data_IF_927801910541
#
_entry.id   IF_927801910541
#
_cell.length_a   1.000
_cell.length_b   1.000
_cell.length_c   1.000
_cell.angle_alpha   90.00
_cell.angle_beta   90.00
_cell.angle_gamma   90.00
#
_symmetry.space_group_name_H-M   'P 1'
#
loop_
_entity.id
_entity.type
_entity.pdbx_description
1 polymer ?
#
# COMPACT_ATOMS: atom_id res chain seq x y z
N UNK A 1 1.01 -16.66 1.82
CA UNK A 1 1.09 -15.44 1.13
C UNK A 1 1.66 -15.59 -0.92
N UNK A 2 2.19 -16.97 -0.81
CA UNK A 2 2.41 -17.11 -2.39
C UNK A 2 0.94 -16.74 -2.96
N UNK A 3 -0.20 -17.49 -2.76
CA UNK A 3 -1.22 -17.07 -3.54
C UNK A 3 -1.74 -15.54 -3.64
N UNK A 4 -1.67 -14.75 -2.58
CA UNK A 4 -1.81 -13.61 -2.73
C UNK A 4 -0.74 -12.42 -3.81
N UNK A 5 0.59 -12.90 -3.72
CA UNK A 5 1.71 -12.55 -4.66
C UNK A 5 1.59 -13.30 -6.28
N UNK A 6 1.26 -14.26 -5.91
CA UNK A 6 1.18 -14.77 -7.26
C UNK A 6 -0.29 -13.88 -8.05
N UNK A 7 -1.22 -13.75 -7.06
CA UNK A 7 -2.48 -13.19 -7.98
C UNK A 7 -2.32 -11.50 -8.60
N UNK A 8 -1.78 -10.87 -7.61
CA UNK A 8 -0.86 -9.57 -7.80
C UNK A 8 -0.19 -9.23 -9.30
N UNK A 9 0.89 -11.06 -9.00
CA UNK A 9 1.85 -10.42 -10.39
C UNK A 9 0.80 -10.88 -11.90
N UNK A 10 -0.25 -11.92 -11.61
CA UNK A 10 -1.27 -12.11 -12.91
C UNK A 10 -1.70 -10.80 -13.09
N UNK A 11 -2.28 -10.23 -12.07
CA UNK A 11 -3.55 -9.06 -12.43
C UNK A 11 -2.88 -7.98 -13.11
N UNK A 12 -1.42 -7.78 -12.49
CA UNK A 12 -0.70 -6.11 -13.20
C UNK A 12 -0.36 -6.66 -15.04
N UNK A 13 -0.34 -7.93 -15.30
CA UNK A 13 -0.53 -8.54 -16.96
C UNK A 13 -1.87 -8.19 -17.50
N UNK A 14 -2.87 -8.37 -16.69
CA UNK A 14 -4.37 -8.44 -17.00
C UNK A 14 -5.13 -7.21 -17.11
N UNK A 15 -4.84 -6.49 -16.28
CA UNK A 15 -5.65 -4.92 -17.07
C UNK A 15 -4.95 -4.00 -17.37
N UNK A 16 -5.64 -3.53 -18.36
CA UNK A 16 -5.45 -2.54 -19.35
C UNK A 16 -6.44 -1.85 -19.47
N UNK A 17 -5.89 -0.10 -19.12
CA UNK A 17 -6.31 0.71 -20.15
C UNK A 17 -8.13 1.24 -19.51
N UNK A 18 -7.61 2.71 -18.50
CA UNK A 18 -8.66 3.74 -18.55
C UNK A 18 -7.85 4.58 -17.91
N UNK A 19 -6.94 5.21 -18.97
CA UNK A 19 -6.45 6.62 -19.04
C UNK A 19 -7.51 7.65 -19.40
N UNK A 20 -8.28 8.00 -18.84
CA UNK A 20 -9.58 9.09 -19.04
C UNK A 20 -8.75 9.92 -19.08
N UNK A 21 -9.03 11.00 -20.24
CA UNK A 21 -8.67 12.52 -20.21
C UNK A 21 -8.96 13.03 -18.62
N UNK A 22 -8.54 13.01 -18.03
CA UNK A 22 -8.97 13.61 -16.46
C UNK A 22 -8.26 15.40 -16.67
N UNK A 23 -8.88 15.93 -16.65
CA UNK A 23 -7.77 17.62 -16.07
C UNK A 23 -7.42 17.83 -15.50
N UNK A 24 -5.66 17.96 -15.37
CA UNK A 24 -5.13 18.03 -14.63
C UNK A 24 -5.70 18.36 -13.34
N UNK A 25 -5.26 17.83 -12.42
CA UNK A 25 -5.79 18.45 -10.83
C UNK A 25 -5.13 19.85 -10.09
N UNK A 26 -5.45 20.98 -9.72
CA UNK A 26 -5.43 21.87 -9.66
C UNK A 26 -3.53 21.62 -8.52
N UNK A 27 -2.61 22.31 -8.97
CA UNK A 27 -1.55 21.99 -7.56
C UNK A 27 -1.64 22.15 -5.89
N UNK A 28 -1.20 21.79 -5.84
CA UNK A 28 -2.12 21.28 -4.22
C UNK A 28 -1.35 22.49 -3.18
N UNK A 29 -1.90 23.21 -2.68
CA UNK A 29 -1.53 24.32 -1.68
C UNK A 29 -0.50 23.65 -0.59
N UNK A 30 0.18 24.68 -0.12
CA UNK A 30 1.55 24.55 1.18
C UNK A 30 0.76 23.40 2.38
N UNK A 31 -0.84 23.82 2.35
CA UNK A 31 -1.28 23.58 3.89
C UNK A 31 -1.66 21.87 3.38
N UNK A 32 -2.01 21.32 2.27
CA UNK A 32 -2.52 20.47 1.73
C UNK A 32 -1.35 19.35 1.34
N UNK A 33 -0.04 20.14 0.90
CA UNK A 33 1.37 19.27 0.87
C UNK A 33 1.88 18.93 2.16
N UNK A 34 1.72 19.42 3.30
CA UNK A 34 2.07 19.28 5.06
C UNK A 34 1.13 18.56 5.50
N UNK A 35 -0.26 18.46 5.30
CA UNK A 35 -1.24 17.67 5.69
C UNK A 35 -0.82 15.87 5.15
N UNK A 36 -0.51 16.05 3.92
CA UNK A 36 -0.28 14.81 2.85
C UNK A 36 0.94 14.10 3.69
N UNK A 37 1.83 14.93 3.82
CA UNK A 37 3.40 14.70 4.46
C UNK A 37 3.26 13.71 5.53
N UNK A 38 2.28 14.78 6.36
CA UNK A 38 2.11 13.72 7.76
C UNK A 38 1.61 12.60 7.22
N UNK A 39 0.20 12.65 7.10
CA UNK A 39 -0.37 11.45 6.50
C UNK A 39 0.58 10.52 6.07
N UNK A 40 1.18 10.72 4.50
CA UNK A 40 2.42 9.54 4.23
C UNK A 40 3.38 9.34 5.38
N UNK A 41 3.49 10.01 6.70
CA UNK A 41 4.73 9.75 7.37
C UNK A 41 4.04 8.92 8.34
N UNK A 42 2.45 8.84 8.90
CA UNK A 42 1.67 7.60 9.83
C UNK A 42 1.80 6.63 8.86
N UNK A 43 1.03 6.59 7.76
CA UNK A 43 1.18 5.64 6.97
C UNK A 43 1.98 4.51 7.05
N UNK A 44 3.52 4.93 6.69
CA UNK A 44 4.82 4.22 6.63
C UNK A 44 5.25 3.97 7.99
N UNK A 45 4.88 4.40 9.20
CA UNK A 45 4.69 4.23 10.39
C UNK A 45 3.73 3.10 10.85
N UNK A 46 2.85 2.65 10.54
CA UNK A 46 1.93 2.13 10.23
C UNK A 46 2.06 0.16 10.02
N UNK A 47 2.49 0.81 8.46
CA UNK A 47 2.73 -0.50 7.53
C UNK A 47 3.54 -0.09 6.35
N UNK A 48 4.82 -0.46 6.43
CA UNK A 48 5.56 -0.69 5.31
C UNK A 48 5.87 -1.98 4.63
N UNK A 49 5.43 -1.84 3.16
CA UNK A 49 4.83 -2.84 2.33
C UNK A 49 6.73 -2.77 1.62
N UNK A 50 7.60 -2.04 1.66
CA UNK A 50 8.69 -2.19 1.14
C UNK A 50 9.05 -3.65 1.75
N UNK A 51 9.35 -3.64 3.21
CA UNK A 51 9.86 -5.07 4.01
C UNK A 51 8.93 -6.07 3.34
N UNK A 52 7.84 -6.34 2.96
CA UNK A 52 7.50 -7.26 2.32
C UNK A 52 7.78 -7.70 1.35
N UNK A 53 8.19 -6.87 0.11
CA UNK A 53 8.96 -6.64 -1.06
C UNK A 53 10.55 -7.06 -1.01
N UNK A 54 11.02 -6.21 0.18
CA UNK A 54 12.65 -6.66 0.08
C UNK A 54 12.65 -8.12 0.45
N UNK A 55 12.20 -8.77 1.61
CA UNK A 55 12.16 -10.05 1.79
C UNK A 55 12.21 -10.89 0.84
N UNK A 56 13.13 -11.86 1.02
CA UNK A 56 13.58 -12.98 -0.03
C UNK A 56 13.01 -12.87 -0.96
N UNK A 57 13.09 -11.67 -2.05
CA UNK A 57 12.24 -11.01 -3.50
C UNK A 57 12.79 -11.40 -4.52
N UNK A 58 14.15 -12.22 -4.36
CA UNK A 58 14.77 -13.11 -5.65
C UNK A 58 14.48 -14.72 -5.37
N UNK A 59 13.72 -15.22 -4.75
CA UNK A 59 13.19 -16.38 -4.81
C UNK A 59 11.70 -16.35 -5.34
N UNK A 60 10.71 -15.36 -5.39
CA UNK A 60 10.17 -15.15 -5.48
C UNK A 60 9.85 -15.37 -7.18
N UNK A 61 8.18 -16.29 -7.83
CA UNK A 61 8.48 -16.48 -8.97
C UNK A 61 7.83 -14.66 -9.65
N UNK A 62 7.65 -13.84 -9.07
CA UNK A 62 6.93 -12.38 -9.62
C UNK A 62 8.48 -12.08 -9.73
N UNK A 63 9.63 -11.53 -9.01
CA UNK A 63 10.79 -11.28 -8.88
C UNK A 63 11.55 -11.76 -10.39
N UNK A 64 11.60 -12.88 -10.72
CA UNK A 64 12.06 -13.71 -11.63
C UNK A 64 11.50 -13.33 -12.87
N UNK A 65 9.86 -13.25 -13.03
CA UNK A 65 9.22 -12.73 -14.01
C UNK A 65 9.39 -10.88 -14.31
N UNK A 66 9.41 -10.08 -13.35
CA UNK A 66 10.18 -8.48 -14.07
C UNK A 66 11.62 -8.57 -14.07
N UNK A 67 12.34 -9.08 -13.74
CA UNK A 67 13.48 -9.49 -14.08
C UNK A 67 13.60 -9.92 -15.17
N UNK A 68 13.07 -11.04 -16.06
CA UNK A 68 13.46 -11.33 -17.30
C UNK A 68 12.66 -10.52 -18.60
N UNK A 69 11.74 -9.77 -18.01
CA UNK A 69 11.02 -8.77 -19.08
C UNK A 69 11.67 -7.68 -18.67
N UNK A 70 12.35 -6.50 -18.07
CA UNK A 70 12.56 -5.68 -17.88
C UNK A 70 14.54 -5.65 -18.46
N UNK A 71 14.91 -4.62 -18.72
CA UNK A 71 16.58 -4.14 -18.91
C UNK A 71 16.73 -4.40 -17.49
N UNK A 72 18.10 -4.08 -17.27
CA UNK A 72 18.92 -4.15 -16.19
C UNK A 72 18.65 -3.01 -15.21
N UNK A 73 18.35 -1.87 -16.19
CA UNK A 73 18.31 -0.49 -15.11
C UNK A 73 16.64 -0.43 -15.50
N UNK A 74 15.90 -0.87 -15.99
CA UNK A 74 14.41 -0.59 -15.38
C UNK A 74 14.31 -1.38 -14.06
N UNK A 75 14.88 -2.75 -14.01
CA UNK A 75 14.23 -3.40 -12.90
C UNK A 75 15.17 -2.92 -11.87
N UNK A 76 16.41 -2.01 -11.85
CA UNK A 76 17.36 -1.72 -10.74
C UNK A 76 15.96 -0.82 -10.43
N UNK A 77 16.01 0.37 -10.84
CA UNK A 77 15.02 1.57 -11.04
C UNK A 77 13.61 0.85 -10.18
N UNK A 78 12.75 -0.42 -10.76
CA UNK A 78 11.24 -1.00 -9.90
C UNK A 78 11.51 -1.26 -8.73
N UNK A 79 12.66 -1.95 -8.80
CA UNK A 79 13.19 -3.06 -7.57
C UNK A 79 13.89 -1.87 -6.16
N UNK A 80 14.39 -0.21 -6.26
CA UNK A 80 14.25 0.53 -5.93
C UNK A 80 13.22 1.39 -5.20
N UNK A 81 12.17 1.23 -5.67
CA UNK A 81 10.73 1.88 -5.58
C UNK A 81 9.99 0.47 -4.93
N UNK A 82 10.13 -0.68 -5.29
CA UNK A 82 9.36 -1.49 -4.40
C UNK A 82 9.71 -1.68 -3.51
N UNK A 83 11.48 -2.03 -3.03
CA UNK A 83 11.92 -2.53 -1.89
C UNK A 83 12.52 -1.67 -0.77
N UNK A 84 12.59 -0.63 -1.14
CA UNK A 84 12.88 0.51 -0.10
C UNK A 84 11.69 1.54 0.70
N UNK A 85 12.11 1.73 1.68
CA UNK A 85 11.11 2.54 2.62
C UNK A 85 11.64 3.98 1.84
N UNK A 86 12.69 4.55 1.38
CA UNK A 86 12.20 5.75 0.45
C UNK A 86 11.33 5.52 -0.66
N UNK A 87 11.07 4.46 -1.35
CA UNK A 87 10.09 4.34 -2.65
C UNK A 87 8.80 3.87 -2.21
N UNK A 88 8.48 3.21 -0.97
CA UNK A 88 7.07 3.62 -0.13
C UNK A 88 7.12 4.75 0.22
N UNK A 89 7.82 5.49 0.76
CA UNK A 89 7.30 6.62 1.26
C UNK A 89 7.08 7.69 0.10
N UNK A 90 7.83 7.58 -1.15
CA UNK A 90 7.32 8.48 -2.14
C UNK A 90 5.91 8.14 -2.61
N UNK A 91 5.66 7.09 -2.88
CA UNK A 91 4.38 6.22 -3.10
C UNK A 91 2.99 6.67 -2.05
N UNK A 92 3.45 6.58 -0.64
CA UNK A 92 2.54 7.24 -0.06
C UNK A 92 2.53 8.56 0.12
N UNK A 93 3.43 9.13 -0.39
CA UNK A 93 3.13 10.72 -0.20
C UNK A 93 2.21 11.28 -1.49
N UNK A 94 2.45 10.58 -2.72
CA UNK A 94 1.32 10.44 -3.87
C UNK A 94 -0.44 10.19 -3.59
N UNK A 95 -0.72 8.89 -2.71
CA UNK A 95 -1.65 8.61 -2.74
C UNK A 95 -2.23 9.50 -1.53
N UNK A 96 -1.07 10.40 -0.61
CA UNK A 96 -1.65 11.27 0.35
C UNK A 96 -2.25 12.44 -0.04
N UNK A 97 -1.30 13.06 -1.11
CA UNK A 97 -1.61 13.92 -1.96
C UNK A 97 -3.09 13.91 -2.69
N UNK A 98 -3.08 13.15 -3.38
CA UNK A 98 -4.27 12.58 -4.03
C UNK A 98 -5.64 12.67 -2.72
N UNK A 99 -5.43 11.86 -1.78
CA UNK A 99 -6.27 11.94 -0.61
C UNK A 99 -6.84 13.14 -0.30
N UNK A 100 -6.18 13.84 0.07
CA UNK A 100 -6.33 15.58 0.91
C UNK A 100 -6.80 16.61 -0.16
N UNK A 101 -6.24 16.29 -1.72
CA UNK A 101 -6.78 17.07 -2.60
C UNK A 101 -8.43 16.65 -2.64
N UNK A 102 -9.13 15.78 -2.51
CA UNK A 102 -10.49 15.04 -2.59
C UNK A 102 -11.13 15.45 -1.73
N UNK A 103 -10.72 15.78 -0.09
CA UNK A 103 -11.13 16.19 1.28
C UNK A 103 -11.38 17.41 1.01
N UNK A 104 -12.48 17.87 2.20
CA UNK A 104 -12.76 18.64 2.72
C UNK A 104 -11.85 19.18 4.00
N UNK A 105 -11.73 20.33 4.12
CA UNK A 105 -11.07 21.07 5.49
C UNK A 105 -11.53 20.64 6.63
N UNK A 106 -12.82 19.79 6.62
CA UNK A 106 -13.73 19.56 7.88
C UNK A 106 -13.59 18.11 8.17
N UNK A 107 -13.53 17.13 7.26
CA UNK A 107 -13.40 16.06 7.03
C UNK A 107 -11.92 15.83 7.27
N UNK A 108 -10.83 16.06 6.81
CA UNK A 108 -9.25 16.26 6.98
C UNK A 108 -8.77 16.52 8.71
N UNK A 109 -10.09 17.19 9.68
CA UNK A 109 -10.02 17.47 10.52
C UNK A 109 -10.46 16.37 11.84
N UNK A 110 -11.79 16.50 10.84
CA UNK A 110 -12.21 14.81 11.34
C UNK A 110 -11.20 13.30 11.36
N UNK A 111 -10.77 13.38 10.31
CA UNK A 111 -10.05 12.12 9.68
C UNK A 111 -8.32 12.31 11.16
N UNK A 112 -7.86 13.47 11.07
CA UNK A 112 -7.03 13.57 12.17
C UNK A 112 -7.27 13.48 13.35
N UNK A 113 -8.22 14.04 14.05
CA UNK A 113 -8.53 13.77 15.25
C UNK A 113 -8.80 12.48 15.62
N UNK A 114 -9.00 11.55 14.87
CA UNK A 114 -8.44 10.23 14.97
C UNK A 114 -7.43 9.25 15.16
N UNK A 115 -6.70 10.28 14.44
CA UNK A 115 -5.01 9.43 14.93
C UNK A 115 -4.48 10.25 15.93
N UNK A 116 -4.99 9.58 17.24
CA UNK A 116 -4.40 10.06 18.54
C UNK A 116 -3.12 9.13 18.61
N UNK A 117 -1.86 10.12 19.25
CA UNK A 117 -0.71 8.72 19.44
C UNK A 117 -0.79 7.68 19.81
N UNK A 118 -2.07 7.56 20.90
CA UNK A 118 -2.60 6.03 21.58
C UNK A 118 -3.08 5.45 20.05
N UNK A 119 -4.10 5.63 19.16
CA UNK A 119 -4.58 5.04 18.31
C UNK A 119 -3.22 4.57 17.44
N UNK A 120 -2.23 5.93 17.00
CA UNK A 120 -1.52 5.59 16.09
C UNK A 120 -0.45 4.30 16.60
N UNK A 121 -0.20 4.48 17.88
CA UNK A 121 0.21 3.35 18.58
C UNK A 121 -0.01 1.92 18.41
N UNK A 122 -1.33 1.86 18.51
CA UNK A 122 -2.07 0.41 18.42
C UNK A 122 -1.90 0.18 17.40
N UNK A 123 -2.49 0.65 16.39
CA UNK A 123 -2.44 0.33 14.67
C UNK A 123 -1.23 -0.20 14.60
N UNK A 124 -0.16 0.58 14.83
CA UNK A 124 1.60 0.02 14.35
C UNK A 124 1.56 -0.87 14.98
N UNK A 125 1.01 -1.21 16.05
CA UNK A 125 1.61 -2.84 16.86
C UNK A 125 0.53 -3.66 16.11
N UNK A 126 -0.60 -3.78 15.69
CA UNK A 126 -1.99 -4.50 14.92
C UNK A 126 -0.94 -5.39 13.60
N UNK A 127 -0.64 -4.34 12.98
CA UNK A 127 0.22 -4.24 11.79
C UNK A 127 1.41 -4.77 11.95
N UNK A 128 2.39 -4.34 12.72
CA UNK A 128 3.71 -5.40 12.74
C UNK A 128 3.14 -6.78 13.07
N UNK A 129 2.77 -7.19 14.35
CA UNK A 129 2.42 -8.59 14.70
C UNK A 129 1.56 -9.25 13.43
N UNK A 130 0.91 -8.61 12.45
CA UNK A 130 0.07 -8.45 11.21
C UNK A 130 1.78 -9.15 10.52
N UNK A 131 2.55 -8.51 10.09
CA UNK A 131 3.42 -8.63 9.01
C UNK A 131 3.93 -9.90 9.58
N UNK A 132 4.56 -9.76 10.74
CA UNK A 132 5.22 -11.09 11.59
C UNK A 132 4.31 -12.35 11.01
N UNK A 133 3.18 -12.41 11.28
CA UNK A 133 2.21 -13.72 11.24
C UNK A 133 2.34 -14.46 9.80
N UNK A 134 1.97 -13.20 8.87
CA UNK A 134 2.38 -13.64 7.71
C UNK A 134 3.90 -13.99 7.19
N UNK A 135 5.17 -13.68 7.54
CA UNK A 135 6.30 -13.59 7.45
C UNK A 135 6.58 -15.39 7.89
N UNK A 136 6.36 -15.23 9.09
CA UNK A 136 6.57 -16.66 9.97
C UNK A 136 5.21 -17.39 10.18
N UNK A 137 4.28 -17.22 9.34
CA UNK A 137 2.81 -18.29 9.48
C UNK A 137 2.64 -18.57 11.02
N UNK A 138 2.83 -17.62 12.05
CA UNK A 138 2.39 -17.79 13.17
C UNK A 138 1.40 -16.26 13.72
N UNK A 139 0.25 -16.61 14.06
CA UNK A 139 -0.66 -15.20 14.21
C UNK A 139 -1.03 -15.25 16.17
N UNK A 140 0.08 -15.78 17.03
CA UNK A 140 0.18 -16.00 18.04
C UNK A 140 0.42 -14.25 18.50
N UNK A 141 1.45 -13.56 18.30
CA UNK A 141 1.77 -12.23 18.23
C UNK A 141 0.04 -11.46 17.87
N UNK A 142 -0.33 -11.13 16.56
CA UNK A 142 -1.18 -10.31 16.66
C UNK A 142 -3.17 -10.76 17.33
N UNK A 143 -2.79 -12.22 17.68
CA UNK A 143 -3.86 -12.26 19.18
C UNK A 143 -3.29 -11.87 19.81
N UNK A 144 -2.29 -11.89 20.53
CA UNK A 144 -1.90 -11.03 21.77
C UNK A 144 -1.73 -9.56 21.87
N UNK A 145 -1.78 -8.89 20.55
CA UNK A 145 -1.97 -7.60 20.75
C UNK A 145 -3.46 -7.22 20.65
N UNK A 146 -4.49 -7.95 20.00
CA UNK A 146 -5.90 -8.29 20.33
C UNK A 146 -6.36 -8.16 21.36
N UNK A 147 -6.03 -8.92 22.14
CA UNK A 147 -6.48 -8.97 23.71
C UNK A 147 -6.12 -7.99 24.22
N UNK A 148 -4.86 -7.21 24.33
CA UNK A 148 -4.23 -6.25 24.85
C UNK A 148 -5.41 -5.13 24.62
N UNK A 149 -5.80 -5.10 23.17
CA UNK A 149 -6.36 -3.92 23.02
C UNK A 149 -7.85 -3.95 23.32
N UNK A 150 -8.58 -5.07 23.53
CA UNK A 150 -9.78 -5.50 24.10
C UNK A 150 -9.94 -5.26 25.18
N UNK A 151 -8.21 -5.16 26.21
CA UNK A 151 -8.49 -4.05 28.07
C UNK A 151 -8.46 -2.96 27.93
N UNK A 152 -8.41 -2.80 26.71
CA UNK A 152 -8.53 -0.63 27.10
C UNK A 152 -10.05 -0.23 25.90
N UNK A 153 -11.39 -0.77 26.28
CA UNK A 153 -12.33 -0.45 25.59
C UNK A 153 -12.37 1.38 24.54
N UNK A 154 -11.75 2.07 25.35
CA UNK A 154 -12.03 3.43 24.68
C UNK A 154 -10.77 3.02 23.11
N UNK A 155 -9.35 2.77 23.64
CA UNK A 155 -8.62 2.73 22.63
C UNK A 155 -8.94 1.97 21.39
N UNK A 156 -9.63 0.27 21.99
CA UNK A 156 -10.20 -0.27 20.92
C UNK A 156 -11.57 0.20 19.85
N UNK A 157 -12.26 0.89 20.58
CA UNK A 157 -13.08 1.78 20.08
C UNK A 157 -12.49 3.05 18.69
N UNK A 158 -11.45 3.33 19.24
CA UNK A 158 -10.78 4.55 18.54
C UNK A 158 -10.23 3.57 16.99
N UNK A 159 -9.29 2.66 17.53
CA UNK A 159 -9.45 1.23 16.26
C UNK A 159 -10.28 1.16 15.79
N UNK A 160 -11.34 1.01 16.10
CA UNK A 160 -12.46 -0.01 15.72
C UNK A 160 -12.69 0.89 14.83
N UNK A 161 -13.03 2.37 14.98
CA UNK A 161 -13.59 3.54 13.97
C UNK A 161 -12.96 3.28 12.84
N UNK A 162 -11.24 3.30 13.05
CA UNK A 162 -10.42 3.32 12.12
C UNK A 162 -10.48 2.71 11.22
N UNK A 163 -10.78 1.29 11.54
CA UNK A 163 -10.32 -0.68 10.89
C UNK A 163 -12.26 -0.81 10.16
N UNK A 164 -12.86 -0.39 10.95
CA UNK A 164 -14.20 -0.95 10.27
C UNK A 164 -15.81 0.06 9.82
N UNK A 165 -15.05 1.42 10.66
CA UNK A 165 -15.96 2.57 9.38
C UNK A 165 -16.00 2.69 8.21
N UNK A 166 -17.37 2.50 7.66
CA UNK A 166 -17.62 3.14 6.35
C UNK A 166 -17.46 4.24 6.24
N UNK A 167 -17.48 5.22 6.94
CA UNK A 167 -17.07 6.58 7.04
C UNK A 167 -15.53 7.05 6.35
N UNK A 168 -14.38 6.36 6.96
CA UNK A 168 -13.27 6.26 7.05
C UNK A 168 -12.49 5.09 6.09
N UNK A 169 -13.32 4.65 5.33
CA UNK A 169 -12.68 3.81 4.59
C UNK A 169 -11.44 4.28 3.46
N UNK A 170 -11.58 5.33 2.59
CA UNK A 170 -10.62 6.04 1.90
C UNK A 170 -9.61 6.33 3.10
N UNK A 171 -9.22 6.85 4.21
CA UNK A 171 -8.55 6.97 5.31
C UNK A 171 -7.66 6.08 5.99
N UNK A 172 -8.74 4.27 6.15
CA UNK A 172 -8.29 3.28 6.19
C UNK A 172 -7.37 2.75 5.25
N UNK A 173 -7.39 2.87 3.92
CA UNK A 173 -7.19 1.98 2.52
C UNK A 173 -5.88 3.17 2.26
N UNK A 174 -5.80 4.37 3.05
CA UNK A 174 -4.19 5.55 2.76
C UNK A 174 -3.30 4.58 3.72
N UNK A 175 -3.93 4.83 5.11
CA UNK A 175 -3.27 4.55 6.36
C UNK A 175 -2.66 2.89 5.99
N UNK A 176 -3.47 1.69 5.88
CA UNK A 176 -3.09 0.67 5.95
C UNK A 176 -2.84 -0.20 4.57
N UNK A 177 -3.07 0.30 3.37
CA UNK A 177 -2.91 -0.12 1.88
C UNK A 177 -3.98 -1.25 1.90
N UNK A 178 -4.42 -1.60 3.11
CA UNK A 178 -5.54 -2.70 2.84
C UNK A 178 -6.76 -2.20 3.29
N UNK A 179 -8.09 -2.54 2.79
CA UNK A 179 -9.68 -1.93 3.76
C UNK A 179 -9.35 -3.65 4.65
N UNK A 180 -9.55 -3.79 5.29
CA UNK A 180 -10.43 -5.12 5.63
C UNK A 180 -11.51 -5.37 5.53
N UNK A 181 -12.08 -4.83 4.61
CA UNK A 181 -13.89 -4.60 4.35
C UNK A 181 -13.94 -6.11 3.60
N UNK A 182 -15.30 -6.32 3.67
CA UNK A 182 -15.46 -8.16 3.32
C UNK A 182 -14.70 -9.14 2.12
N UNK A 183 -13.81 -8.56 1.28
CA UNK A 183 -13.18 -8.77 0.30
C UNK A 183 -11.64 -8.73 0.69
N UNK A 184 -11.28 -8.91 2.24
CA UNK A 184 -9.61 -8.33 2.42
C UNK A 184 -8.83 -9.30 1.15
N UNK A 185 -8.62 -10.55 0.68
CA UNK A 185 -7.73 -10.70 0.03
C UNK A 185 -8.03 -9.56 -2.04
N UNK A 186 -9.18 -9.19 -2.55
CA UNK A 186 -8.87 -8.58 -3.11
C UNK A 186 -8.38 -6.88 -3.26
N UNK A 187 -8.55 -6.34 -1.91
CA UNK A 187 -8.69 -5.05 -1.96
C UNK A 187 -7.18 -5.11 -1.75
N UNK A 188 -6.48 -5.96 -0.82
CA UNK A 188 -5.04 -6.26 -0.80
C UNK A 188 -4.31 -6.23 -2.09
N UNK A 189 -4.69 -7.20 -3.02
CA UNK A 189 -4.33 -7.05 -4.20
C UNK A 189 -3.98 -5.71 -4.97
N UNK A 190 -5.19 -5.40 -5.06
CA UNK A 190 -5.87 -4.30 -5.68
C UNK A 190 -4.64 -2.95 -5.61
N UNK A 191 -4.29 -2.88 -3.69
CA UNK A 191 -3.67 -1.81 -3.15
C UNK A 191 -1.65 -2.47 -3.50
N UNK A 192 -1.61 -3.59 -3.64
CA UNK A 192 -0.51 -3.91 -4.12
C UNK A 192 -0.47 -3.43 -6.13
N UNK A 193 -1.48 -3.96 -6.58
CA UNK A 193 -1.45 -3.73 -8.32
C UNK A 193 -1.18 -1.46 -8.11
N UNK A 194 -1.55 -1.37 -7.30
CA UNK A 194 -1.57 -0.04 -7.24
C UNK A 194 -0.11 0.37 -7.63
N UNK A 195 0.65 -0.08 -6.08
CA UNK A 195 2.10 0.19 -5.65
C UNK A 195 3.17 0.01 -6.76
N UNK A 196 2.71 -1.58 -7.48
CA UNK A 196 3.39 -1.56 -8.46
C UNK A 196 3.47 -1.10 -10.14
N UNK A 197 2.34 -0.69 -10.26
CA UNK A 197 1.66 0.22 -11.51
C UNK A 197 2.46 1.56 -10.91
N UNK A 198 2.18 2.23 -10.04
CA UNK A 198 3.52 3.35 -9.53
C UNK A 198 4.62 3.62 -9.75
N UNK A 199 5.27 2.42 -9.19
CA UNK A 199 6.51 1.82 -9.42
C UNK A 199 7.02 2.10 -10.77
N UNK A 200 6.47 1.02 -11.62
CA UNK A 200 6.42 1.32 -13.08
C UNK A 200 6.51 2.30 -13.60
N UNK A 201 5.28 3.60 -14.04
CA UNK A 201 5.34 4.49 -14.02
C UNK A 201 6.59 5.78 -13.14
N UNK A 202 7.06 5.56 -12.22
CA UNK A 202 8.43 6.51 -11.91
C UNK A 202 9.12 5.63 -12.54
N UNK A 203 9.50 4.50 -13.36
CA UNK A 203 10.77 4.23 -13.88
C UNK A 203 10.30 4.37 -15.21
N UNK A 204 9.51 5.12 -15.64
CA UNK A 204 8.83 4.84 -17.15
C UNK A 204 8.93 4.32 -17.41
N UNK A 205 8.73 2.93 -16.84
CA UNK A 205 8.20 1.37 -17.62
C UNK A 205 6.74 1.67 -18.24
N UNK A 206 6.51 1.05 -19.40
CA UNK A 206 5.01 1.16 -19.95
C UNK A 206 4.68 -0.66 -19.53
N UNK A 207 3.55 -0.35 -18.92
CA UNK A 207 2.44 -2.00 -18.31
C UNK A 207 2.27 -3.15 -19.84
N UNK A 208 2.08 -2.10 -20.75
CA UNK A 208 1.75 -2.83 -21.62
C UNK A 208 2.70 -3.45 -22.15
N UNK A 209 3.77 -2.49 -22.62
CA UNK A 209 5.57 -3.20 -23.20
C UNK A 209 6.14 -4.19 -22.27
N UNK A 210 5.85 -3.84 -21.16
CA UNK A 210 6.52 -4.96 -20.60
C UNK A 210 5.33 -6.13 -20.38
N UNK A 211 4.39 -6.27 -20.63
CA UNK A 211 3.29 -7.73 -20.72
C UNK A 211 3.55 -7.71 -22.13
N UNK A 212 3.83 -7.05 -23.25
CA UNK A 212 4.50 -7.50 -24.82
C UNK A 212 5.40 -8.54 -24.79
N UNK A 213 6.30 -8.04 -24.04
CA UNK A 213 8.05 -8.75 -23.56
C UNK A 213 7.55 -9.98 -23.05
N UNK A 214 6.65 -9.72 -22.04
CA UNK A 214 6.43 -11.64 -21.36
C UNK A 214 5.36 -12.11 -22.51
N UNK A 215 4.22 -11.76 -22.95
CA UNK A 215 4.13 -12.61 -24.61
C UNK A 215 5.13 -13.13 -25.22
N UNK A 216 6.14 -12.23 -25.68
CA UNK A 216 6.86 -12.66 -26.79
C UNK A 216 8.12 -13.66 -26.67
N UNK A 217 8.19 -13.80 -24.90
CA UNK A 217 8.97 -14.63 -24.46
C UNK A 217 9.10 -15.51 -24.03
N UNK A 218 7.70 -16.30 -24.02
CA UNK A 218 7.00 -17.87 -23.59
C UNK A 218 6.95 -18.24 -24.98
N UNK A 219 7.80 -18.37 -25.92
CA UNK A 219 7.58 -18.74 -27.23
C UNK A 219 8.60 -19.09 -27.74
N UNK A 220 9.95 -19.35 -26.67
CA UNK A 220 11.46 -19.45 -26.79
C UNK A 220 11.08 -20.30 -26.01
#
# INVERSE_FOLDING_TARGET
MNALIRTAAAAVLLFGALAANAKPAPAPTPQQRQAAQQLAGISVRILDLSRLFGYNSSEHSWYKQFQANMTAEEFRCFTTKMGTPQGFRAYKMDEALDYVQRRSPQDLQRDFALLTPQTLQALSRLMSAWEDGITHNNNDRYIQEMDRLQQNPRLFNAVGRVMESAQHHDLRQLLLSFAFDTAPIEDGARSLERYVLWSLRECRISAEELRARARGGAGK
#
